data_IF_414843795028
#
_entry.id   IF_414843795028
#
_cell.length_a   1.000
_cell.length_b   1.000
_cell.length_c   1.000
_cell.angle_alpha   90.00
_cell.angle_beta   90.00
_cell.angle_gamma   90.00
#
_symmetry.space_group_name_H-M   'P 1'
#
loop_
_entity.id
_entity.type
_entity.pdbx_description
1 polymer ?
#
# COMPACT_ATOMS: atom_id res chain seq x y z
N UNK A 1 -7.47 5.71 -8.71
CA UNK A 1 -8.23 6.56 -8.29
C UNK A 1 -7.18 7.09 -7.07
N UNK A 2 -7.73 8.40 -6.52
CA UNK A 2 -6.90 9.63 -6.33
C UNK A 2 -7.68 10.00 -4.76
N UNK A 3 -7.01 9.16 -3.25
CA UNK A 3 -7.02 9.40 -2.00
C UNK A 3 -6.33 10.79 -1.68
N UNK A 4 -6.81 12.13 -1.11
CA UNK A 4 -6.12 13.32 -0.54
C UNK A 4 -6.83 13.95 0.29
N UNK A 5 -5.77 14.32 1.27
CA UNK A 5 -6.54 15.24 2.44
C UNK A 5 -5.62 15.35 3.47
N UNK A 6 -5.50 15.97 4.68
CA UNK A 6 -4.32 16.57 5.57
C UNK A 6 -3.81 15.80 6.15
N UNK A 7 -2.84 15.66 6.67
CA UNK A 7 -1.66 14.73 7.94
C UNK A 7 -2.70 14.05 8.62
N UNK A 8 -2.67 12.47 8.81
CA UNK A 8 -3.57 12.32 9.68
C UNK A 8 -5.19 12.17 9.35
N UNK A 9 -5.25 11.94 8.44
CA UNK A 9 -7.07 12.25 7.80
C UNK A 9 -7.31 10.55 7.44
N UNK A 10 -6.78 10.04 7.59
CA UNK A 10 -6.99 8.76 7.31
C UNK A 10 -6.08 7.93 6.37
N UNK A 11 -5.47 8.44 5.50
CA UNK A 11 -5.20 7.80 3.87
C UNK A 11 -4.84 6.48 3.74
N UNK A 12 -3.49 6.34 4.52
CA UNK A 12 -2.81 5.15 4.84
C UNK A 12 -3.94 4.01 4.95
N UNK A 13 -4.92 4.56 6.18
CA UNK A 13 -5.81 3.66 6.75
C UNK A 13 -6.64 2.86 5.27
N UNK A 14 -7.59 3.52 4.81
CA UNK A 14 -8.29 3.27 3.53
C UNK A 14 -7.72 2.62 2.47
N UNK A 15 -6.28 3.11 2.30
CA UNK A 15 -5.45 2.49 0.90
C UNK A 15 -5.18 0.68 1.34
N UNK A 16 -4.46 0.64 3.18
CA UNK A 16 -4.99 -0.60 3.29
C UNK A 16 -5.65 -1.34 3.85
N UNK A 17 -6.83 -1.13 4.14
CA UNK A 17 -8.18 -1.58 3.89
C UNK A 17 -8.50 -2.08 2.28
N UNK A 18 -8.57 -1.26 0.71
CA UNK A 18 -8.31 -1.81 0.33
C UNK A 18 -7.82 -2.98 -0.32
N UNK A 19 -6.79 -2.53 0.37
CA UNK A 19 -5.77 -3.84 0.17
C UNK A 19 -6.25 -5.10 0.52
N UNK A 20 -6.26 -5.10 1.85
CA UNK A 20 -6.54 -6.29 2.77
C UNK A 20 -8.20 -6.94 1.89
N UNK A 21 -9.03 -6.04 1.67
CA UNK A 21 -10.03 -6.97 0.94
C UNK A 21 -9.67 -6.99 -0.53
N UNK A 22 -8.78 -7.02 -1.24
CA UNK A 22 -8.19 -7.18 -2.51
C UNK A 22 -7.83 -9.22 -1.80
N UNK A 23 -6.85 -8.73 -0.94
CA UNK A 23 -6.00 -10.24 -0.31
C UNK A 23 -7.29 -11.15 0.07
N UNK A 24 -8.34 -10.79 1.06
CA UNK A 24 -9.66 -11.44 1.30
C UNK A 24 -10.50 -12.20 0.32
N UNK A 25 -10.31 -11.54 -1.39
CA UNK A 25 -11.22 -12.15 -2.07
C UNK A 25 -9.35 -13.15 -2.79
N UNK A 26 -8.65 -13.47 -2.46
CA UNK A 26 -7.82 -14.09 -2.97
C UNK A 26 -6.86 -13.39 -4.35
N UNK A 27 -6.96 -11.82 -4.23
CA UNK A 27 -6.08 -11.58 -5.50
C UNK A 27 -4.54 -10.82 -4.51
N UNK A 28 -4.10 -10.43 -5.49
CA UNK A 28 -2.64 -10.08 -4.98
C UNK A 28 -2.87 -8.59 -5.41
N UNK A 29 -2.23 -7.99 -4.21
CA UNK A 29 -1.79 -6.09 -4.07
C UNK A 29 -0.25 -5.73 -3.86
N UNK A 30 0.18 -4.72 -4.41
CA UNK A 30 1.25 -4.48 -3.94
C UNK A 30 1.05 -3.14 -3.86
N UNK A 31 1.89 -2.46 -2.77
CA UNK A 31 2.36 -1.36 -2.01
C UNK A 31 3.51 -0.50 -2.07
N UNK A 32 3.41 0.78 -2.73
CA UNK A 32 4.11 1.27 -3.07
C UNK A 32 4.43 2.48 -1.83
N UNK A 33 5.50 2.08 -0.62
CA UNK A 33 5.22 3.09 0.03
C UNK A 33 6.59 4.42 -0.04
N UNK A 34 6.36 4.94 -0.70
CA UNK A 34 6.97 6.19 -1.04
C UNK A 34 7.45 7.17 0.05
N UNK A 35 6.49 6.88 1.31
CA UNK A 35 7.17 7.87 2.37
C UNK A 35 7.96 7.02 3.40
N UNK A 36 8.20 5.78 2.86
CA UNK A 36 8.88 5.14 3.68
C UNK A 36 8.44 4.75 5.72
N UNK A 37 6.99 5.13 5.67
CA UNK A 37 6.13 4.76 6.43
C UNK A 37 5.25 3.55 6.77
N UNK A 38 5.16 2.78 6.40
CA UNK A 38 4.20 1.49 6.32
C UNK A 38 4.51 0.84 7.87
N UNK A 39 3.63 0.57 8.65
CA UNK A 39 3.83 -0.20 10.14
C UNK A 39 3.22 -1.03 9.44
N UNK A 40 4.26 -2.37 9.59
CA UNK A 40 3.39 -3.43 9.11
C UNK A 40 2.36 -4.42 10.29
N UNK A 41 2.90 -3.68 11.75
CA UNK A 41 1.82 -4.17 12.91
C UNK A 41 0.31 -3.71 12.34
N UNK A 42 0.56 -2.44 12.25
CA UNK A 42 -0.38 -1.59 11.45
C UNK A 42 -1.32 -2.34 11.05
N UNK A 43 -0.87 -2.67 10.08
CA UNK A 43 -1.24 -2.70 8.54
C UNK A 43 -1.88 -4.24 8.45
N UNK A 44 -0.78 -5.13 9.45
CA UNK A 44 -1.68 -6.28 9.82
C UNK A 44 -2.87 -6.05 10.41
N UNK A 45 -3.26 -5.81 12.04
CA UNK A 45 -4.47 -5.23 12.61
C UNK A 45 -5.67 -4.74 11.50
N UNK A 46 -5.16 -3.97 10.39
CA UNK A 46 -5.79 -3.91 8.83
C UNK A 46 -6.92 -4.98 8.22
N UNK A 47 -5.87 -6.02 8.39
CA UNK A 47 -6.10 -7.58 7.43
C UNK A 47 -5.96 -7.55 6.83
N UNK A 48 -4.50 -6.97 6.75
CA UNK A 48 -3.82 -7.12 5.02
C UNK A 48 -2.45 -7.97 5.83
N UNK A 49 -2.40 -8.63 4.62
CA UNK A 49 -1.34 -10.25 4.70
C UNK A 49 -0.04 -9.52 4.75
N UNK A 50 0.72 -9.48 5.19
CA UNK A 50 2.06 -8.76 5.13
C UNK A 50 2.77 -9.51 4.27
N UNK A 51 2.92 -10.93 4.57
CA UNK A 51 3.70 -12.08 4.04
C UNK A 51 3.55 -12.24 2.83
N UNK A 52 1.90 -12.21 2.19
CA UNK A 52 1.65 -12.04 0.84
C UNK A 52 1.62 -10.61 -0.05
N UNK A 53 1.85 -9.70 0.97
CA UNK A 53 1.77 -7.98 0.52
C UNK A 53 3.26 -7.78 -0.74
N UNK A 54 3.30 -7.57 -1.97
CA UNK A 54 4.28 -6.92 -3.06
C UNK A 54 4.49 -5.48 -2.29
N UNK A 55 5.36 -5.30 -1.50
CA UNK A 55 6.17 -3.83 -0.51
C UNK A 55 6.68 -3.39 -1.68
N UNK A 56 6.75 -2.15 -2.19
CA UNK A 56 8.27 -1.56 -2.38
C UNK A 56 8.32 0.08 -1.62
N UNK A 57 9.56 0.18 -1.19
CA UNK A 57 10.16 1.35 -0.76
C UNK A 57 10.88 2.29 -1.51
N UNK A 58 10.54 3.06 -2.99
CA UNK A 58 11.60 3.63 -3.58
C UNK A 58 13.02 4.79 -3.63
N UNK A 59 13.37 4.90 -3.83
CA UNK A 59 14.04 6.13 -3.48
C UNK A 59 13.22 7.34 -4.31
N UNK A 60 12.88 7.35 -5.00
CA UNK A 60 12.50 8.56 -5.91
C UNK A 60 10.57 8.58 -6.12
N UNK A 61 10.38 9.03 -6.63
CA UNK A 61 8.67 9.26 -7.34
C UNK A 61 8.71 8.44 -8.22
N UNK A 62 9.98 9.09 -9.64
CA UNK A 62 10.00 8.36 -10.71
C UNK A 62 10.19 6.95 -10.91
N UNK A 63 11.07 6.33 -9.91
CA UNK A 63 11.34 4.88 -9.34
C UNK A 63 10.11 4.25 -8.99
N UNK A 64 9.13 4.78 -8.09
CA UNK A 64 7.56 4.14 -7.67
C UNK A 64 6.65 4.06 -9.47
N UNK A 65 7.02 5.38 -9.72
CA UNK A 65 6.35 5.09 -11.08
C UNK A 65 6.64 3.98 -12.07
N UNK A 66 8.26 3.85 -12.10
CA UNK A 66 8.47 2.56 -12.74
C UNK A 66 7.96 1.19 -12.42
N UNK A 67 8.24 1.15 -11.24
CA UNK A 67 7.62 -0.19 -10.70
C UNK A 67 6.06 -0.32 -10.64
N UNK A 68 5.35 0.46 -11.03
CA UNK A 68 3.95 0.54 -10.69
C UNK A 68 3.78 0.02 -12.41
N UNK A 69 3.94 1.09 -13.08
CA UNK A 69 3.89 0.51 -14.73
C UNK A 69 4.36 -0.79 -15.01
N UNK A 70 5.26 -1.60 -14.35
CA UNK A 70 5.79 -2.88 -14.50
C UNK A 70 5.29 -3.65 -13.80
N UNK A 71 4.01 -3.53 -12.97
CA UNK A 71 2.68 -4.41 -12.71
C UNK A 71 1.98 -4.59 -12.95
N UNK A 72 1.67 -3.77 -14.01
CA UNK A 72 0.33 -3.28 -14.80
C UNK A 72 -0.05 -4.63 -15.66
#
# INVERSE_FOLDING_TARGET
VEIYGPESSGKTTVALHAVAEVQKRGGTAAYIDAENALDPVYATHLGVNIDDLLLSQPDTGEQGLQITDALV
#
